data_IF_530074725536
#
_entry.id   IF_530074725536
#
_cell.length_a   1.000
_cell.length_b   1.000
_cell.length_c   1.000
_cell.angle_alpha   90.00
_cell.angle_beta   90.00
_cell.angle_gamma   90.00
#
_symmetry.space_group_name_H-M   'P 1'
#
loop_
_entity.id
_entity.type
_entity.pdbx_description
1 polymer ?
#
# COMPACT_ATOMS: atom_id res chain seq x y z
N UNK A 1 -12.34 -14.52 10.45
CA UNK A 1 -11.77 -14.04 8.86
C UNK A 1 -10.43 -13.10 9.08
N UNK A 2 -9.87 -13.87 10.52
CA UNK A 2 -8.30 -13.02 9.87
C UNK A 2 -7.70 -14.22 10.21
N UNK A 3 -7.62 -15.08 9.58
CA UNK A 3 -6.99 -16.27 10.14
C UNK A 3 -5.34 -16.29 9.27
N UNK A 4 -4.31 -16.09 10.06
CA UNK A 4 -2.98 -16.28 9.37
C UNK A 4 -2.74 -17.00 8.82
N UNK A 5 -3.09 -18.34 8.66
CA UNK A 5 -3.37 -19.44 8.26
C UNK A 5 -2.94 -19.25 6.72
N UNK A 6 -4.45 -18.33 6.31
CA UNK A 6 -4.68 -18.50 4.97
C UNK A 6 -2.84 -17.77 3.92
N UNK A 7 -2.61 -17.07 4.53
CA UNK A 7 -1.26 -16.31 4.33
C UNK A 7 0.04 -17.36 4.09
N UNK A 8 -0.03 -18.54 4.58
CA UNK A 8 0.40 -19.44 4.80
C UNK A 8 0.60 -20.65 3.84
N UNK A 9 -0.99 -20.84 3.58
CA UNK A 9 -1.24 -21.93 2.57
C UNK A 9 -1.45 -21.13 1.31
N UNK A 10 -1.72 -20.19 1.11
CA UNK A 10 -1.09 -19.49 0.08
C UNK A 10 0.39 -19.14 -0.75
N UNK A 11 1.67 -19.39 0.35
CA UNK A 11 3.39 -19.49 0.25
C UNK A 11 3.61 -20.75 -0.01
N UNK A 12 2.18 -21.85 0.26
CA UNK A 12 2.74 -23.36 0.56
C UNK A 12 2.17 -23.47 -1.00
N UNK A 13 1.14 -22.57 -2.03
CA UNK A 13 0.98 -23.27 -3.07
C UNK A 13 -0.43 -24.04 -2.59
N UNK A 14 -0.91 -24.32 -1.27
CA UNK A 14 -2.09 -25.33 -1.34
C UNK A 14 -3.59 -24.60 -1.62
N UNK A 15 -3.47 -23.14 -1.53
CA UNK A 15 -4.83 -22.42 -1.52
C UNK A 15 -4.22 -20.85 -2.42
N UNK A 16 -4.66 -20.50 -3.64
CA UNK A 16 -5.08 -19.81 -4.50
C UNK A 16 -5.55 -19.03 -4.17
N UNK A 17 -6.52 -19.16 -3.19
CA UNK A 17 -7.45 -17.51 -2.96
C UNK A 17 -7.22 -16.26 -2.52
N UNK A 18 -6.13 -15.88 -2.41
CA UNK A 18 -5.58 -15.19 -1.97
C UNK A 18 -5.12 -14.33 -3.59
N UNK A 19 -4.23 -14.65 -4.08
CA UNK A 19 -3.53 -14.60 -5.32
C UNK A 19 -5.12 -14.58 -6.38
N UNK A 20 -6.44 -15.34 -6.20
CA UNK A 20 -7.57 -14.32 -6.90
C UNK A 20 -7.80 -13.14 -6.58
N UNK A 21 -8.23 -13.01 -5.14
CA UNK A 21 -8.67 -12.29 -5.20
C UNK A 21 -8.01 -10.61 -5.23
N UNK A 22 -6.77 -10.98 -5.02
CA UNK A 22 -5.99 -9.95 -5.29
C UNK A 22 -5.47 -9.54 -6.89
N UNK A 23 -5.67 -10.59 -7.17
CA UNK A 23 -5.74 -10.25 -8.92
C UNK A 23 -6.55 -9.87 -9.30
N UNK A 24 -7.82 -10.40 -9.00
CA UNK A 24 -9.36 -9.61 -9.68
C UNK A 24 -9.59 -8.93 -9.01
N UNK A 25 -8.76 -8.17 -7.83
CA UNK A 25 -8.89 -6.65 -7.39
C UNK A 25 -8.26 -5.98 -8.34
N UNK A 26 -6.75 -6.39 -8.70
CA UNK A 26 -6.30 -5.71 -9.60
C UNK A 26 -6.63 -5.31 -11.18
N UNK A 27 -7.13 -6.55 -11.57
CA UNK A 27 -8.05 -6.45 -12.70
C UNK A 27 -8.76 -5.39 -13.27
N UNK A 28 -9.48 -5.47 -12.18
CA UNK A 28 -10.78 -4.41 -12.13
C UNK A 28 -10.36 -3.36 -11.97
N UNK A 29 -9.77 -3.08 -11.39
CA UNK A 29 -9.10 -1.49 -11.12
C UNK A 29 -8.07 -0.99 -11.93
N UNK A 30 -7.57 -1.69 -12.85
CA UNK A 30 -6.48 -1.38 -13.73
C UNK A 30 -7.74 -1.47 -15.22
N UNK A 31 -8.32 -1.94 -15.23
CA UNK A 31 -9.69 -2.00 -15.84
C UNK A 31 -10.53 -0.61 -16.05
N UNK A 32 -10.93 -0.31 -14.59
CA UNK A 32 -11.83 0.98 -14.50
C UNK A 32 -10.97 2.23 -14.94
N UNK A 33 -9.89 2.18 -13.77
CA UNK A 33 -8.75 4.07 -14.22
C UNK A 33 -8.30 3.48 -16.04
N UNK A 34 -8.17 2.42 -16.55
CA UNK A 34 -8.03 2.75 -18.13
C UNK A 34 -9.38 3.52 -18.63
N UNK A 35 -10.61 2.63 -18.50
CA UNK A 35 -11.62 3.31 -18.83
C UNK A 35 -11.65 4.52 -18.63
N UNK A 36 -11.82 4.58 -17.56
CA UNK A 36 -12.08 6.43 -16.98
C UNK A 36 -11.02 7.21 -17.57
N UNK A 37 -9.34 6.81 -17.54
CA UNK A 37 -8.70 8.03 -18.33
C UNK A 37 -9.12 8.05 -20.06
N UNK A 38 -9.29 6.90 -20.62
CA UNK A 38 -9.65 6.72 -22.39
C UNK A 38 -10.98 7.52 -22.54
N UNK A 39 -11.92 7.34 -21.70
CA UNK A 39 -13.18 7.95 -21.84
C UNK A 39 -13.07 9.50 -21.65
N UNK A 40 -11.98 10.42 -21.46
CA UNK A 40 -11.59 11.82 -21.34
C UNK A 40 -12.86 12.67 -20.59
N UNK A 41 -13.31 11.81 -19.92
CA UNK A 41 -14.40 12.38 -18.75
C UNK A 41 -13.40 13.03 -17.79
N UNK A 42 -14.48 14.00 -17.04
CA UNK A 42 -13.84 15.31 -15.70
C UNK A 42 -14.66 14.59 -14.50
N UNK A 43 -13.41 14.16 -13.66
CA UNK A 43 -14.41 13.92 -12.39
C UNK A 43 -15.51 14.63 -11.92
N UNK A 44 -16.55 14.08 -11.59
CA UNK A 44 -17.78 14.59 -11.33
C UNK A 44 -17.83 15.71 -10.08
N UNK A 45 -17.19 15.54 -9.19
CA UNK A 45 -16.58 16.35 -7.91
C UNK A 45 -15.62 17.39 -8.16
N UNK A 46 -15.09 17.47 -9.19
CA UNK A 46 -13.81 18.72 -8.85
C UNK A 46 -13.42 18.56 -10.59
N UNK A 47 -14.18 18.46 -11.41
CA UNK A 47 -14.40 19.04 -12.56
C UNK A 47 -12.71 18.82 -13.49
N UNK A 48 -12.09 17.94 -12.64
CA UNK A 48 -10.89 17.73 -13.31
C UNK A 48 -10.69 16.41 -14.21
N UNK A 49 -9.85 16.49 -15.19
CA UNK A 49 -9.69 14.98 -16.23
C UNK A 49 -9.44 14.38 -15.59
N UNK A 50 -9.63 13.09 -15.78
CA UNK A 50 -8.71 11.95 -15.46
C UNK A 50 -7.50 11.59 -15.63
N UNK A 51 -6.27 12.07 -14.92
CA UNK A 51 -5.36 11.55 -15.46
C UNK A 51 -4.42 10.73 -14.94
N UNK A 52 -3.56 9.97 -15.29
CA UNK A 52 -2.47 8.83 -14.63
C UNK A 52 -1.29 9.26 -14.31
N UNK A 53 -1.12 9.10 -13.13
CA UNK A 53 -0.27 9.71 -11.87
C UNK A 53 0.78 8.24 -12.16
N UNK A 54 1.91 8.29 -13.33
CA UNK A 54 2.99 7.32 -13.30
C UNK A 54 3.92 7.19 -11.86
N UNK A 55 4.04 6.68 -11.54
CA UNK A 55 5.71 6.58 -10.52
C UNK A 55 6.46 5.81 -11.00
N UNK A 56 7.61 6.92 -11.28
CA UNK A 56 9.09 5.63 -11.41
C UNK A 56 9.17 5.24 -10.74
N UNK A 57 9.88 4.02 -11.39
CA UNK A 57 10.83 2.75 -10.69
C UNK A 57 12.07 3.74 -10.00
N UNK A 58 12.09 3.93 -9.12
CA UNK A 58 13.15 4.58 -8.73
C UNK A 58 14.09 3.57 -7.35
N UNK A 59 14.81 3.25 -6.97
CA UNK A 59 15.98 2.59 -5.81
C UNK A 59 14.88 2.88 -4.29
N UNK A 60 13.94 3.75 -4.19
CA UNK A 60 13.16 4.35 -3.10
C UNK A 60 12.25 3.51 -3.22
N UNK A 61 11.57 3.16 -4.40
CA UNK A 61 10.70 2.05 -4.36
C UNK A 61 10.88 0.69 -4.17
N UNK A 62 12.59 0.05 -4.80
CA UNK A 62 12.64 -1.01 -4.46
C UNK A 62 13.17 -1.36 -2.89
N UNK A 63 13.36 -0.72 -2.66
CA UNK A 63 14.01 -0.53 -0.76
C UNK A 63 12.48 -0.37 -0.06
N UNK A 64 11.83 0.60 0.10
CA UNK A 64 10.85 0.53 -0.02
C UNK A 64 9.67 -0.36 0.51
N UNK A 65 9.40 -0.92 -0.71
CA UNK A 65 8.81 -1.77 -0.93
C UNK A 65 9.16 -3.82 -0.60
N UNK A 66 10.58 -3.48 -0.41
CA UNK A 66 11.56 -4.68 -0.32
C UNK A 66 10.72 -4.43 1.85
N UNK A 67 11.22 -3.31 2.32
CA UNK A 67 11.09 -3.86 3.93
C UNK A 67 9.76 -3.43 3.96
N UNK A 68 8.46 -2.32 3.44
CA UNK A 68 6.91 -3.14 3.64
C UNK A 68 6.64 -4.23 3.09
N UNK A 69 6.91 -5.04 2.25
CA UNK A 69 6.61 -6.51 2.33
C UNK A 69 7.59 -7.60 2.96
N UNK A 70 8.38 -7.28 3.41
CA UNK A 70 8.80 -8.36 4.68
C UNK A 70 8.20 -7.91 6.00
N UNK A 71 7.90 -6.58 6.22
CA UNK A 71 6.85 -6.17 7.45
C UNK A 71 5.48 -6.79 6.91
N UNK A 72 4.59 -6.82 6.08
CA UNK A 72 3.43 -7.42 5.70
C UNK A 72 3.67 -9.19 5.75
N UNK A 73 4.72 -10.03 5.44
CA UNK A 73 5.14 -11.03 5.76
C UNK A 73 4.86 -11.83 6.96
N UNK A 74 5.59 -10.91 7.82
CA UNK A 74 6.06 -11.26 9.31
C UNK A 74 4.74 -11.04 9.91
N UNK A 75 4.06 -10.13 9.95
CA UNK A 75 2.83 -9.48 10.68
C UNK A 75 1.53 -10.18 10.33
N UNK A 76 1.80 -10.65 8.79
CA UNK A 76 0.41 -11.96 8.67
C UNK A 76 -1.07 -10.62 8.16
N UNK A 77 -0.23 -9.47 8.30
CA UNK A 77 -1.90 -8.63 8.31
C UNK A 77 -1.65 -7.47 6.94
N UNK A 78 -2.34 -7.55 6.01
CA UNK A 78 -2.58 -6.50 5.07
C UNK A 78 -3.03 -5.11 5.71
N UNK A 79 -2.71 -3.89 5.12
CA UNK A 79 -3.18 -2.58 5.32
C UNK A 79 -5.05 -2.70 5.06
N UNK A 80 -5.63 -3.36 4.06
CA UNK A 80 -7.08 -3.47 3.39
C UNK A 80 -7.63 -4.23 4.45
N UNK A 81 -7.13 -5.51 5.02
CA UNK A 81 -7.41 -6.71 5.94
C UNK A 81 -7.45 -6.13 7.51
N UNK A 82 -7.00 -4.66 7.88
CA UNK A 82 -6.40 -4.16 8.92
C UNK A 82 -7.57 -3.16 9.02
N UNK A 83 -8.46 -2.26 8.00
CA UNK A 83 -9.13 -1.66 8.23
C UNK A 83 -10.58 -2.62 8.19
N UNK A 84 -10.70 -3.91 7.42
CA UNK A 84 -11.72 -4.76 7.73
C UNK A 84 -12.37 -5.34 8.87
N UNK A 85 -10.90 -5.93 9.78
CA UNK A 85 -11.34 -6.51 10.74
C UNK A 85 -11.56 -5.05 11.46
N UNK A 86 -11.20 -3.78 11.51
CA UNK A 86 -11.79 -2.68 12.64
C UNK A 86 -13.02 -2.93 12.73
N UNK A 87 -13.24 -2.57 11.04
CA UNK A 87 -14.68 -2.71 11.22
C UNK A 87 -16.01 -3.74 11.96
N UNK A 88 -15.13 -4.75 11.82
CA UNK A 88 -16.22 -6.39 12.16
C UNK A 88 -15.28 -6.15 14.06
N UNK A 89 -15.07 -5.16 14.56
CA UNK A 89 -14.59 -4.97 15.93
C UNK A 89 -13.56 -5.55 16.93
N UNK A 90 -12.84 -5.60 15.59
CA UNK A 90 -11.59 -6.69 16.32
C UNK A 90 -10.63 -5.35 16.97
N UNK A 91 -10.64 -5.18 18.38
CA UNK A 91 -9.95 -3.83 18.52
C UNK A 91 -8.35 -4.39 18.78
N UNK A 92 -7.84 -5.71 19.02
CA UNK A 92 -6.53 -5.87 18.40
C UNK A 92 -5.70 -5.22 17.75
N UNK A 93 -6.35 -4.91 16.39
CA UNK A 93 -6.01 -4.83 14.94
C UNK A 93 -5.89 -3.61 15.40
N UNK A 94 -6.08 -2.58 16.29
CA UNK A 94 -5.72 -1.45 16.34
C UNK A 94 -4.21 -1.28 16.50
N UNK A 95 -3.48 -1.84 17.59
CA UNK A 95 -1.89 -1.92 17.74
C UNK A 95 -1.20 -2.59 16.27
N UNK A 96 -1.55 -3.06 15.62
CA UNK A 96 -0.71 -3.20 14.06
C UNK A 96 -1.26 -1.97 13.19
N UNK A 97 -2.32 -1.32 13.36
CA UNK A 97 -2.48 -0.06 12.56
C UNK A 97 -1.48 1.29 13.11
N UNK A 98 -1.47 1.10 14.74
CA UNK A 98 -0.68 2.16 15.01
C UNK A 98 1.00 1.99 15.01
N UNK A 99 0.90 0.69 14.85
CA UNK A 99 2.47 0.25 14.50
C UNK A 99 2.53 0.31 12.87
N UNK A 100 1.55 0.43 12.06
CA UNK A 100 2.12 1.35 10.40
C UNK A 100 1.83 2.45 10.14
N UNK A 101 0.80 3.40 11.66
CA UNK A 101 1.18 4.84 11.18
C UNK A 101 2.41 5.10 11.65
N UNK A 102 2.98 4.69 12.90
CA UNK A 102 4.14 5.18 13.50
C UNK A 102 5.42 4.92 12.61
N UNK A 103 5.45 3.76 11.66
CA UNK A 103 6.51 3.23 11.00
C UNK A 103 6.58 4.19 9.67
N UNK A 104 5.07 4.70 8.80
CA UNK A 104 5.18 5.80 7.93
C UNK A 104 5.43 6.86 8.70
N UNK A 105 5.13 7.37 9.51
CA UNK A 105 5.66 8.61 10.18
C UNK A 105 7.08 8.95 10.35
N UNK A 106 7.85 7.90 10.70
CA UNK A 106 9.46 7.43 11.31
C UNK A 106 10.30 7.70 9.87
N UNK A 107 9.64 6.97 8.41
CA UNK A 107 9.78 7.08 7.90
C UNK A 107 9.73 8.27 6.94
N UNK A 108 8.66 9.02 7.23
CA UNK A 108 8.26 10.38 6.78
C UNK A 108 9.69 11.97 7.26
N UNK A 109 9.49 11.77 8.34
CA UNK A 109 10.27 12.23 9.21
C UNK A 109 12.02 12.59 9.37
N UNK A 110 12.41 10.97 8.86
CA UNK A 110 13.95 10.54 8.80
C UNK A 110 13.78 10.98 7.09
N UNK A 111 12.83 11.13 6.18
CA UNK A 111 13.08 11.55 4.64
C UNK A 111 13.59 13.23 4.71
N UNK A 112 12.94 13.61 5.73
CA UNK A 112 13.08 15.39 5.49
C UNK A 112 13.67 15.48 6.39
N UNK A 113 14.32 14.95 7.72
CA UNK A 113 15.70 15.17 8.35
C UNK A 113 17.30 15.00 6.91
N UNK A 114 16.79 14.45 6.37
CA UNK A 114 18.14 13.48 5.33
C UNK A 114 17.83 14.47 4.44
N UNK A 115 16.86 14.92 3.52
CA UNK A 115 16.79 16.27 3.20
C UNK A 115 17.30 17.49 3.58
N UNK A 116 17.20 18.05 5.00
CA UNK A 116 17.61 19.00 5.45
C UNK A 116 18.96 18.84 5.38
N UNK A 117 20.00 17.81 5.78
CA UNK A 117 21.12 17.75 5.95
C UNK A 117 21.74 17.75 4.30
N UNK A 118 21.32 17.28 3.31
CA UNK A 118 21.98 17.60 1.79
C UNK A 118 22.02 19.16 1.40
N UNK A 119 20.68 19.73 1.90
CA UNK A 119 20.15 21.28 1.20
C UNK A 119 21.62 21.96 2.60
N UNK A 120 22.10 21.91 3.47
CA UNK A 120 23.11 22.45 3.97
C UNK A 120 24.56 22.17 3.45
N UNK A 121 24.69 21.03 2.64
CA UNK A 121 25.71 20.55 1.84
C UNK A 121 26.24 21.36 0.68
N UNK A 122 24.72 21.27 -0.26
CA UNK A 122 24.96 22.29 -1.31
C UNK A 122 25.28 23.37 -1.42
N UNK A 123 24.50 24.56 -0.64
CA UNK A 123 25.31 25.62 -0.15
C UNK A 123 26.13 26.32 0.60
N UNK A 124 27.22 25.47 1.20
CA UNK A 124 28.33 25.61 1.35
C UNK A 124 29.32 25.36 0.44
#
# INVERSE_FOLDING_TARGET
MARPEVVLDFLQFEDFGLLLVMGGAATVTAATVTLAVKSGGTAPLTGRPYGRRLKEFDSNVLLGGGVFGIGWGLSGICPGAAYASLGVGNLPILWAIAGMFAGAYLQGWLRDAVRAADATEVGA
#
